data_IF_681730882940
#
_entry.id   IF_681730882940
#
_cell.length_a   1.000
_cell.length_b   1.000
_cell.length_c   1.000
_cell.angle_alpha   90.00
_cell.angle_beta   90.00
_cell.angle_gamma   90.00
#
_symmetry.space_group_name_H-M   'P 1'
#
loop_
_entity.id
_entity.type
_entity.pdbx_description
1 polymer ?
#
# COMPACT_ATOMS: atom_id res chain seq x y z
N UNK A 1 5.82 15.96 6.14
CA UNK A 1 6.26 14.93 6.44
C UNK A 1 4.72 14.33 5.98
N UNK A 2 5.03 13.28 4.91
CA UNK A 2 4.05 12.62 4.39
C UNK A 2 3.73 11.82 5.32
N UNK A 3 2.35 11.74 5.88
CA UNK A 3 1.58 11.10 6.73
C UNK A 3 1.81 9.71 6.39
N UNK A 4 1.46 8.19 6.49
CA UNK A 4 1.21 7.61 5.86
C UNK A 4 0.42 6.46 7.38
N UNK A 5 -0.59 5.59 6.78
CA UNK A 5 -1.71 5.04 7.77
C UNK A 5 -1.50 3.25 6.74
N UNK A 6 -1.87 2.52 8.29
CA UNK A 6 -1.70 1.15 8.11
C UNK A 6 -3.19 1.04 7.26
N UNK A 7 -3.47 0.08 6.51
CA UNK A 7 -4.35 -0.81 5.93
C UNK A 7 -4.97 -1.95 5.30
N UNK A 8 -5.63 -2.58 5.48
CA UNK A 8 -5.89 -3.90 4.89
C UNK A 8 -6.03 -3.97 3.79
N UNK A 9 -5.13 -4.89 2.78
CA UNK A 9 -5.40 -4.93 1.30
C UNK A 9 -6.53 -5.02 0.71
N UNK A 10 -7.77 -5.25 0.80
CA UNK A 10 -9.10 -4.88 0.43
C UNK A 10 -9.60 -3.60 0.39
N UNK A 11 -8.67 -2.50 0.97
CA UNK A 11 -9.09 -0.81 1.43
C UNK A 11 -7.91 -0.26 0.49
N UNK A 12 -7.25 -1.25 -0.24
CA UNK A 12 -6.28 -0.38 -0.97
C UNK A 12 -6.86 0.02 -2.30
N UNK A 13 -6.87 1.00 -2.98
CA UNK A 13 -7.38 1.41 -4.23
C UNK A 13 -6.18 1.50 -5.58
N UNK A 14 -6.22 1.46 -6.85
CA UNK A 14 -5.67 1.69 -7.49
C UNK A 14 -5.29 3.54 -7.73
N UNK A 15 -3.90 3.90 -7.66
CA UNK A 15 -3.22 5.17 -7.10
C UNK A 15 -2.91 5.19 -5.86
N UNK A 16 -3.38 4.49 -5.13
CA UNK A 16 -2.61 4.87 -3.49
C UNK A 16 -1.08 4.21 -3.84
N UNK A 17 -0.33 4.78 -2.71
CA UNK A 17 1.38 4.80 -3.35
C UNK A 17 2.17 4.00 -1.65
N UNK A 18 2.89 2.93 -2.02
CA UNK A 18 3.01 2.11 -0.37
C UNK A 18 4.38 3.17 -0.15
N UNK A 19 4.09 2.81 1.29
CA UNK A 19 4.77 3.90 2.19
C UNK A 19 6.15 3.12 2.43
N UNK A 20 6.62 1.84 2.85
CA UNK A 20 7.41 0.72 2.96
C UNK A 20 7.92 -0.28 2.37
N UNK A 21 8.87 -0.61 2.10
CA UNK A 21 9.39 -1.99 1.48
C UNK A 21 8.29 -3.09 2.29
N UNK A 22 8.01 -4.06 1.30
CA UNK A 22 6.94 -5.03 1.75
C UNK A 22 8.26 -6.51 1.53
N UNK A 23 8.32 -6.90 2.33
CA UNK A 23 8.99 -8.61 2.06
C UNK A 23 8.35 -9.38 2.33
N UNK A 24 8.56 -10.86 1.79
CA UNK A 24 8.11 -11.90 2.04
C UNK A 24 8.19 -12.58 3.63
N UNK A 25 8.07 -13.98 3.58
CA UNK A 25 8.56 -14.56 4.93
C UNK A 25 10.17 -15.16 4.53
N UNK A 26 10.23 -15.05 3.68
CA UNK A 26 12.21 -15.40 3.31
C UNK A 26 12.73 -14.15 2.74
N UNK A 27 12.04 -12.96 3.34
CA UNK A 27 12.46 -11.97 2.75
C UNK A 27 12.79 -11.38 1.46
N UNK A 28 12.44 -11.95 0.21
CA UNK A 28 12.51 -11.47 -0.77
C UNK A 28 11.19 -10.14 -1.28
N UNK A 29 11.63 -9.12 -1.57
CA UNK A 29 11.22 -7.83 -1.91
C UNK A 29 9.27 -8.49 -2.71
N UNK A 30 8.63 -7.95 -2.44
CA UNK A 30 7.30 -8.26 -2.62
C UNK A 30 7.00 -7.09 -3.41
N UNK A 31 6.47 -5.56 -2.87
CA UNK A 31 6.29 -4.45 -3.12
C UNK A 31 7.42 -3.35 -2.75
N UNK A 32 8.24 -2.69 -3.34
CA UNK A 32 9.20 -1.71 -2.66
C UNK A 32 7.88 -0.62 -2.03
N UNK A 33 8.46 0.55 -1.74
CA UNK A 33 8.41 1.94 -1.06
C UNK A 33 7.99 2.55 -2.84
N UNK A 34 7.24 3.50 -2.42
CA UNK A 34 6.87 4.36 -2.89
C UNK A 34 6.06 3.80 -4.56
N UNK A 35 5.94 2.69 -4.59
CA UNK A 35 5.59 2.08 -5.93
C UNK A 35 3.71 2.18 -5.68
N UNK A 36 3.59 2.56 -7.09
CA UNK A 36 1.98 3.26 -7.21
C UNK A 36 1.38 1.60 -7.45
N UNK A 37 0.59 1.18 -6.47
CA UNK A 37 -0.47 -0.07 -6.05
C UNK A 37 -1.44 0.42 -7.67
N UNK A 38 -1.12 -0.35 -8.24
CA UNK A 38 -2.18 -1.44 -9.35
C UNK A 38 -2.86 -2.22 -9.48
N UNK A 39 -4.19 -2.94 -10.05
CA UNK A 39 -4.57 -3.68 -10.28
C UNK A 39 -3.70 -5.27 -10.18
N UNK A 40 -2.37 -5.35 -10.90
CA UNK A 40 -1.24 -6.30 -11.07
C UNK A 40 -0.51 -6.27 -9.33
N UNK A 41 -0.35 -4.90 -8.50
CA UNK A 41 0.22 -4.95 -7.07
C UNK A 41 -0.88 -5.68 -6.21
N UNK A 42 -1.89 -5.03 -6.46
CA UNK A 42 -2.80 -5.97 -5.67
C UNK A 42 -2.86 -7.85 -5.71
N UNK A 43 -3.05 -7.94 -6.73
CA UNK A 43 -3.04 -9.39 -6.86
C UNK A 43 -1.88 -9.70 -6.59
N UNK A 44 -0.82 -9.59 -6.71
CA UNK A 44 1.16 -9.53 -6.17
C UNK A 44 1.15 -9.87 -4.71
N UNK A 45 0.50 -8.66 -4.19
CA UNK A 45 -0.01 -8.68 -2.83
C UNK A 45 -0.73 -9.78 -1.71
N UNK A 46 -2.00 -10.10 -2.83
CA UNK A 46 -2.96 -11.15 -2.47
C UNK A 46 -2.06 -12.17 -2.60
N UNK A 47 -0.99 -12.49 -3.51
CA UNK A 47 -0.56 -14.07 -3.76
C UNK A 47 0.32 -14.28 -3.06
N UNK A 48 0.97 -13.47 -2.34
CA UNK A 48 2.01 -13.18 -1.41
C UNK A 48 1.58 -13.01 -0.12
N UNK A 49 0.20 -13.12 -0.09
CA UNK A 49 -0.94 -13.27 1.56
C UNK A 49 0.00 -12.02 2.25
N UNK A 50 -0.23 -10.68 1.54
CA UNK A 50 0.08 -9.49 2.71
C UNK A 50 -1.08 -8.94 2.16
N UNK A 51 -1.68 -9.10 4.31
CA UNK A 51 -2.92 -8.79 4.74
C UNK A 51 -3.51 -7.27 5.17
N UNK A 52 -1.95 -6.42 5.45
CA UNK A 52 -1.92 -5.09 5.88
C UNK A 52 -0.56 -4.35 5.40
N UNK A 53 -0.98 -3.66 5.10
CA UNK A 53 0.62 -2.19 4.53
C UNK A 53 0.05 -1.42 4.47
N UNK A 54 1.39 -0.73 4.87
CA UNK A 54 1.29 0.86 4.79
C UNK A 54 1.33 1.53 3.57
N UNK A 55 0.71 2.78 3.44
CA UNK A 55 -0.02 3.64 2.63
C UNK A 55 0.52 5.22 3.02
N UNK A 56 1.07 5.73 2.11
CA UNK A 56 0.72 7.71 2.07
C UNK A 56 -0.71 8.11 2.04
N UNK A 57 -0.98 8.92 3.17
CA UNK A 57 -2.05 9.64 2.97
C UNK A 57 -2.10 10.24 2.22
N UNK A 58 -2.89 10.39 1.36
CA UNK A 58 -3.33 11.50 0.07
C UNK A 58 -3.99 12.88 0.45
N UNK A 59 -3.19 13.58 0.18
CA UNK A 59 -3.75 15.60 1.36
C UNK A 59 -4.43 15.72 0.68
N UNK A 60 -5.22 14.85 -0.74
CA UNK A 60 -6.52 15.12 -1.35
C UNK A 60 -7.60 14.30 -0.27
N UNK A 61 -7.39 13.71 0.55
CA UNK A 61 -8.64 12.93 0.88
C UNK A 61 -8.93 13.84 2.17
N UNK A 62 -7.98 14.59 2.78
CA UNK A 62 -8.03 15.10 4.10
C UNK A 62 -9.60 16.01 4.02
N UNK A 63 -9.77 16.73 2.74
CA UNK A 63 -10.80 17.93 2.55
C UNK A 63 -11.98 17.48 2.31
N UNK A 64 -12.09 16.32 2.34
CA UNK A 64 -13.30 16.09 2.00
C UNK A 64 -13.88 14.78 3.23
N UNK A 65 -13.55 15.16 4.49
CA UNK A 65 -14.02 14.80 5.76
C UNK A 65 -14.08 16.03 6.92
N UNK A 66 -14.32 17.22 6.28
CA UNK A 66 -14.33 18.15 7.05
C UNK A 66 -15.71 18.90 6.72
#
# INVERSE_FOLDING_TARGET
>A
MTDKKYVHIYQCKPGDIVAEDIFDRYGFLVVPRNEVISRQVIERLKTFRVRQLSIYESEIKKKTEK
#
